data_IF_179800101472
#
_entry.id   IF_179800101472
#
_cell.length_a   1.000
_cell.length_b   1.000
_cell.length_c   1.000
_cell.angle_alpha   90.00
_cell.angle_beta   90.00
_cell.angle_gamma   90.00
#
_symmetry.space_group_name_H-M   'P 1'
#
loop_
_entity.id
_entity.type
_entity.pdbx_description
1 polymer ?
#
# COMPACT_ATOMS: atom_id res chain seq x y z
N UNK A 1 -9.39 4.54 -7.61
CA UNK A 1 -8.25 4.53 -7.80
C UNK A 1 -7.46 5.53 -8.57
N UNK A 2 -6.46 6.26 -8.17
CA UNK A 2 -5.76 7.68 -8.54
C UNK A 2 -5.33 7.09 -10.33
N UNK A 3 -5.40 7.91 -11.21
CA UNK A 3 -4.79 7.26 -12.48
C UNK A 3 -6.26 6.52 -13.34
N UNK A 4 -6.62 6.25 -12.61
CA UNK A 4 -7.91 5.00 -13.40
C UNK A 4 -9.18 5.26 -13.58
N UNK A 5 -9.47 5.09 -14.29
CA UNK A 5 -11.35 4.86 -14.67
C UNK A 5 -12.16 3.83 -14.14
N UNK A 6 -12.69 4.61 -13.07
CA UNK A 6 -13.32 3.52 -11.97
C UNK A 6 -14.54 3.92 -12.44
N UNK A 7 -15.65 2.46 -12.52
CA UNK A 7 -16.86 2.66 -12.75
C UNK A 7 -17.66 3.12 -11.23
N UNK A 8 -18.89 3.90 -11.49
CA UNK A 8 -19.65 4.74 -10.54
C UNK A 8 -20.69 3.45 -10.18
N UNK A 9 -21.22 3.78 -9.09
CA UNK A 9 -22.58 3.11 -8.50
C UNK A 9 -23.61 2.87 -9.50
N UNK A 10 -23.93 4.45 -10.52
CA UNK A 10 -24.61 4.56 -11.30
C UNK A 10 -24.42 4.46 -12.82
N UNK A 11 -23.22 3.16 -12.90
CA UNK A 11 -22.47 2.67 -14.22
C UNK A 11 -21.80 3.71 -15.01
N UNK A 12 -21.72 4.89 -14.51
CA UNK A 12 -20.63 5.73 -15.46
C UNK A 12 -19.00 5.44 -15.16
N UNK A 13 -18.42 6.43 -15.51
CA UNK A 13 -16.91 6.25 -15.56
C UNK A 13 -16.41 7.63 -14.47
N UNK A 14 -15.51 7.14 -13.69
CA UNK A 14 -15.13 8.46 -12.91
C UNK A 14 -13.50 8.53 -12.91
N UNK A 15 -13.05 9.66 -12.99
CA UNK A 15 -11.60 9.96 -13.11
C UNK A 15 -11.30 9.58 -11.72
N UNK A 16 -10.33 8.35 -11.21
CA UNK A 16 -10.00 8.72 -9.43
C UNK A 16 -8.88 9.58 -9.00
N UNK A 17 -8.50 9.91 -9.81
CA UNK A 17 -7.55 11.61 -9.67
C UNK A 17 -8.47 12.94 -8.95
N UNK A 18 -9.56 12.85 -9.43
CA UNK A 18 -10.41 13.74 -9.10
C UNK A 18 -11.53 13.41 -8.37
N UNK A 19 -11.82 11.96 -7.74
CA UNK A 19 -12.78 11.68 -6.55
C UNK A 19 -12.55 12.20 -5.62
N UNK A 20 -13.92 12.92 -4.76
CA UNK A 20 -13.39 13.43 -4.02
C UNK A 20 -12.46 12.32 -2.74
N UNK A 21 -12.81 11.20 -2.24
CA UNK A 21 -12.36 10.22 -2.19
C UNK A 21 -11.16 10.32 -1.99
N UNK A 22 -10.28 11.00 -3.00
CA UNK A 22 -8.71 11.07 -2.98
C UNK A 22 -8.30 12.15 -2.13
N UNK A 23 -8.99 13.44 -1.95
CA UNK A 23 -8.66 14.10 -0.62
C UNK A 23 -8.63 13.93 0.49
N UNK A 24 -9.77 12.80 1.21
CA UNK A 24 -9.68 11.75 2.23
C UNK A 24 -8.54 10.87 2.04
N UNK A 25 -8.14 10.12 1.38
CA UNK A 25 -7.09 9.40 1.27
C UNK A 25 -5.61 10.02 1.43
N UNK A 26 -5.70 10.73 0.88
CA UNK A 26 -4.59 12.13 0.75
C UNK A 26 -4.10 12.53 2.12
N UNK A 27 -5.39 13.22 3.17
CA UNK A 27 -5.21 13.38 4.30
C UNK A 27 -4.49 12.00 5.19
N UNK A 28 -5.62 10.90 4.74
CA UNK A 28 -5.06 9.42 6.09
C UNK A 28 -3.30 9.44 5.62
N UNK A 29 -2.86 9.94 4.47
CA UNK A 29 -1.54 9.50 4.30
C UNK A 29 -0.47 10.67 4.77
N UNK A 30 -0.90 11.95 4.90
CA UNK A 30 -0.57 12.94 5.59
C UNK A 30 0.05 12.50 6.92
N UNK A 31 -1.61 11.92 7.46
CA UNK A 31 -0.91 11.82 9.24
C UNK A 31 -0.31 10.97 9.47
N UNK A 32 -0.21 9.77 8.88
CA UNK A 32 0.77 8.38 8.68
C UNK A 32 1.87 8.93 8.63
N UNK A 33 2.19 9.33 7.91
CA UNK A 33 3.55 10.32 7.53
C UNK A 33 3.82 10.99 9.24
N UNK A 34 3.21 11.94 8.89
CA UNK A 34 3.56 12.70 10.49
C UNK A 34 3.67 11.99 11.38
N UNK A 35 3.18 10.39 11.83
CA UNK A 35 3.23 9.65 13.01
C UNK A 35 4.49 8.78 12.63
N UNK A 36 5.33 8.73 11.50
CA UNK A 36 5.94 8.22 11.18
C UNK A 36 6.11 6.40 10.70
N UNK A 37 4.66 6.18 10.02
CA UNK A 37 4.05 5.27 9.53
C UNK A 37 4.41 4.77 7.90
N UNK A 38 4.77 6.00 7.46
CA UNK A 38 5.49 6.36 6.01
C UNK A 38 6.61 6.82 5.75
N UNK A 39 7.72 6.50 5.49
CA UNK A 39 8.61 7.01 5.21
C UNK A 39 8.84 8.48 4.51
N UNK A 40 9.49 9.55 5.00
CA UNK A 40 9.36 11.26 3.97
C UNK A 40 9.82 10.90 2.85
N UNK A 41 10.62 10.06 2.58
CA UNK A 41 11.20 9.64 1.18
C UNK A 41 10.27 8.67 0.41
N UNK A 42 8.71 8.15 0.80
CA UNK A 42 7.99 7.07 0.17
C UNK A 42 7.91 7.58 -1.33
N UNK A 43 8.00 9.34 -1.66
CA UNK A 43 7.51 9.48 -2.95
C UNK A 43 9.24 9.31 -3.56
N UNK A 44 10.13 9.27 -3.77
CA UNK A 44 11.51 8.50 -4.06
C UNK A 44 11.53 7.23 -4.01
N UNK A 45 11.03 6.66 -3.66
CA UNK A 45 10.96 4.84 -3.73
C UNK A 45 10.17 4.63 -4.66
N UNK A 46 10.97 3.58 -5.45
CA UNK A 46 10.55 3.03 -6.65
C UNK A 46 9.89 1.91 -5.80
N UNK A 47 9.27 1.07 -6.76
CA UNK A 47 8.05 -0.05 -6.50
C UNK A 47 9.82 -1.67 -5.87
N UNK A 48 10.66 -1.23 -6.59
CA UNK A 48 11.80 -2.34 -5.94
C UNK A 48 12.57 -1.70 -5.11
N UNK A 49 12.95 -0.40 -4.55
CA UNK A 49 13.24 0.04 -3.48
C UNK A 49 12.32 -0.32 -2.66
N UNK A 50 10.87 -0.25 -2.32
CA UNK A 50 9.72 -0.86 -1.39
C UNK A 50 9.68 -2.14 -0.91
N UNK A 51 10.05 -3.11 -1.98
CA UNK A 51 10.81 -4.06 -2.15
C UNK A 51 12.01 -4.57 -0.58
N UNK A 52 13.09 -4.25 -1.31
CA UNK A 52 14.63 -3.71 -0.43
C UNK A 52 13.94 -3.58 0.96
N UNK A 53 13.85 -3.04 1.00
CA UNK A 53 13.36 -1.96 2.79
C UNK A 53 12.53 -3.36 3.59
N UNK A 54 11.78 -4.08 3.04
CA UNK A 54 10.48 -5.22 3.35
C UNK A 54 11.57 -6.45 3.24
N UNK A 55 12.89 -6.66 2.41
CA UNK A 55 13.18 -8.10 2.54
C UNK A 55 14.55 -7.57 3.23
N UNK A 56 14.80 -6.78 3.58
CA UNK A 56 16.15 -6.16 4.48
C UNK A 56 15.45 -5.94 6.03
N UNK A 57 14.15 -5.92 6.41
CA UNK A 57 13.29 -6.26 7.93
C UNK A 57 13.34 -4.13 8.06
N UNK A 58 13.39 -3.73 7.25
CA UNK A 58 13.64 -2.17 7.85
C UNK A 58 11.89 -1.67 7.47
N UNK A 59 10.97 -2.58 6.53
CA UNK A 59 9.84 -2.12 6.93
C UNK A 59 8.85 -3.56 7.20
N UNK A 60 7.91 -3.05 8.71
CA UNK A 60 6.77 -4.21 9.04
C UNK A 60 6.00 -4.60 8.36
N UNK A 61 5.54 -3.73 7.10
CA UNK A 61 3.87 -3.64 5.76
C UNK A 61 4.45 -3.59 4.93
N UNK A 62 4.38 -4.20 3.66
CA UNK A 62 4.19 -3.95 2.40
C UNK A 62 2.73 -4.07 1.93
N UNK A 63 2.07 -2.95 1.45
CA UNK A 63 0.99 -3.26 -0.17
C UNK A 63 1.49 -3.56 -1.29
N UNK A 64 0.86 -4.78 -1.70
CA UNK A 64 1.80 -5.37 -3.06
C UNK A 64 0.79 -6.11 -3.53
N UNK A 65 1.36 -7.10 -4.89
CA UNK A 65 0.68 -7.73 -5.66
C UNK A 65 0.53 -9.05 -5.01
N UNK A 66 0.07 -10.03 -5.10
CA UNK A 66 -0.17 -11.49 -4.95
C UNK A 66 0.91 -12.61 -5.26
N UNK A 67 1.85 -12.34 -6.59
CA UNK A 67 3.05 -12.50 -6.82
C UNK A 67 4.10 -12.41 -5.66
N UNK A 68 4.00 -11.48 -4.62
CA UNK A 68 5.45 -11.26 -3.73
C UNK A 68 6.10 -12.41 -2.75
N UNK A 69 5.05 -13.26 -2.64
CA UNK A 69 5.47 -14.59 -2.08
C UNK A 69 6.45 -15.32 -2.98
N UNK A 70 5.87 -15.20 -4.15
CA UNK A 70 7.08 -15.89 -5.14
C UNK A 70 8.34 -15.04 -5.24
N UNK A 71 8.13 -14.06 -5.60
CA UNK A 71 9.28 -13.03 -5.39
C UNK A 71 8.99 -11.90 -5.00
N UNK A 72 9.83 -11.09 -3.93
CA UNK A 72 11.15 -10.94 -3.37
C UNK A 72 10.66 -11.83 -1.92
N UNK A 73 9.95 -12.12 -1.57
CA UNK A 73 9.89 -12.91 -0.22
C UNK A 73 10.68 -13.73 0.57
N UNK A 74 11.11 -14.38 -0.75
CA UNK A 74 12.69 -15.83 0.09
C UNK A 74 13.59 -14.95 0.43
N UNK A 75 13.84 -13.75 0.18
CA UNK A 75 14.74 -13.03 0.75
C UNK A 75 14.62 -12.50 1.62
N UNK A 76 13.43 -12.17 2.29
CA UNK A 76 13.36 -12.25 3.42
C UNK A 76 13.53 -12.93 4.46
N UNK A 77 13.22 -13.78 4.22
CA UNK A 77 13.61 -15.07 5.17
C UNK A 77 15.02 -15.57 5.10
N UNK A 78 15.81 -15.20 3.97
CA UNK A 78 17.49 -15.38 3.64
C UNK A 78 18.26 -14.25 4.63
N UNK A 79 17.39 -12.84 4.65
CA UNK A 79 18.07 -11.65 5.34
C UNK A 79 18.07 -11.69 6.57
N UNK A 80 16.97 -12.18 7.25
CA UNK A 80 16.14 -11.80 8.33
C UNK A 80 15.88 -12.68 8.99
N UNK A 81 16.93 -13.91 10.16
CA UNK A 81 16.86 -14.75 10.22
C UNK A 81 15.44 -14.78 11.48
N UNK A 82 14.37 -15.85 11.07
CA UNK A 82 13.36 -16.05 12.13
C UNK A 82 12.08 -15.19 11.89
N UNK A 83 11.81 -14.23 10.50
CA UNK A 83 11.02 -13.84 10.04
C UNK A 83 9.98 -14.04 9.75
N UNK A 84 9.07 -14.05 10.07
CA UNK A 84 7.71 -14.69 9.27
C UNK A 84 6.69 -13.19 8.50
N UNK A 85 6.39 -14.17 7.62
CA UNK A 85 5.67 -12.91 7.07
C UNK A 85 3.94 -13.65 6.67
N UNK A 86 3.13 -12.70 6.53
CA UNK A 86 1.54 -13.26 6.03
C UNK A 86 0.63 -12.25 5.73
N UNK A 87 -0.51 -12.71 4.32
CA UNK A 87 -0.88 -11.80 3.66
C UNK A 87 -1.97 -11.43 4.58
N UNK A 88 -2.70 -10.19 4.75
CA UNK A 88 -3.99 -9.55 5.49
C UNK A 88 -5.12 -9.29 4.24
N UNK A 89 -6.31 -9.07 4.79
CA UNK A 89 -7.00 -9.09 3.61
C UNK A 89 -7.14 -7.11 3.77
N UNK A 90 -7.27 -6.53 2.75
CA UNK A 90 -7.16 -4.97 2.73
C UNK A 90 -8.22 -4.71 4.05
N UNK A 91 -7.75 -3.68 5.06
CA UNK A 91 -8.98 -3.36 5.90
C UNK A 91 -9.64 -2.58 5.52
N UNK A 92 -10.86 -2.70 6.18
CA UNK A 92 -11.98 -1.59 6.36
C UNK A 92 -11.68 -0.54 6.59
N UNK A 93 -12.16 0.82 6.25
CA UNK A 93 -12.39 2.17 6.90
C UNK A 93 -13.11 2.40 8.23
N UNK A 94 -12.83 3.64 8.86
CA UNK A 94 -13.41 3.75 9.71
C UNK A 94 -15.24 3.56 10.02
N UNK A 95 -15.61 3.60 8.22
CA UNK A 95 -17.08 3.54 8.02
C UNK A 95 -17.33 2.42 7.55
N UNK A 96 -16.11 0.96 7.72
CA UNK A 96 -16.84 -0.18 7.29
C UNK A 96 -16.74 -0.74 5.64
N UNK A 97 -16.23 0.76 4.80
CA UNK A 97 -16.10 0.07 3.78
C UNK A 97 -14.87 -0.25 2.89
N UNK A 98 -14.45 -1.32 2.05
CA UNK A 98 -13.21 -1.78 1.66
C UNK A 98 -13.01 -0.30 0.44
N UNK A 99 -11.81 -0.03 -0.09
CA UNK A 99 -12.02 0.82 -1.04
C UNK A 99 -12.08 -0.28 -2.25
N UNK A 100 -12.91 -0.06 -3.38
CA UNK A 100 -12.74 -0.75 -4.30
C UNK A 100 -12.28 -0.34 -6.03
#
# INVERSE_FOLDING_TARGET
MPEQWNKGADGTLSYGSIDPGAKQALSTLKTWMEKGYITKDAGLVDENGGYEQFTKGQAGAIVGRNWLPDWPFGDLLNNVPGAKYKAYAIPAGPDGKIGT
#
